data_IF_975301017351
#
_entry.id   IF_975301017351
#
_cell.length_a   1.000
_cell.length_b   1.000
_cell.length_c   1.000
_cell.angle_alpha   90.00
_cell.angle_beta   90.00
_cell.angle_gamma   90.00
#
_symmetry.space_group_name_H-M   'P 1'
#
loop_
_entity.id
_entity.type
_entity.pdbx_description
1 polymer ?
#
# COMPACT_ATOMS: atom_id res chain seq x y z
N UNK A 1 -21.20 8.92 -6.82
CA UNK A 1 -19.92 8.11 -6.39
C UNK A 1 -20.74 8.41 -4.56
N UNK A 2 -21.01 6.67 -3.94
CA UNK A 2 -21.70 6.28 -3.46
C UNK A 2 -21.08 6.40 -1.71
N UNK A 3 -21.35 7.37 -0.99
CA UNK A 3 -20.28 6.89 0.33
C UNK A 3 -20.41 5.65 0.88
N UNK A 4 -21.43 4.67 0.70
CA UNK A 4 -21.48 3.33 1.04
C UNK A 4 -20.31 2.74 0.41
N UNK A 5 -19.77 2.73 -0.71
CA UNK A 5 -19.00 1.46 -0.93
C UNK A 5 -17.63 1.97 -0.40
N UNK A 6 -17.21 3.47 -0.22
CA UNK A 6 -16.23 3.81 0.38
C UNK A 6 -16.06 3.57 1.99
N UNK A 7 -17.28 3.23 2.33
CA UNK A 7 -17.58 3.13 3.84
C UNK A 7 -17.16 1.43 3.88
N UNK A 8 -17.87 0.91 3.33
CA UNK A 8 -17.17 -0.85 3.60
C UNK A 8 -16.17 -1.44 2.81
N UNK A 9 -15.22 -0.68 2.33
CA UNK A 9 -13.66 -0.69 1.79
C UNK A 9 -13.28 -0.62 3.63
N UNK A 10 -13.53 1.48 4.19
CA UNK A 10 -12.36 1.18 5.22
C UNK A 10 -13.48 0.39 6.57
N UNK A 11 -14.53 -0.12 6.54
CA UNK A 11 -14.89 -1.02 7.37
C UNK A 11 -13.96 -2.00 7.32
N UNK A 12 -14.16 -2.72 6.29
CA UNK A 12 -13.67 -4.19 5.68
C UNK A 12 -11.72 -4.06 6.18
N UNK A 13 -10.94 -3.08 5.72
CA UNK A 13 -10.07 -2.95 6.48
C UNK A 13 -9.27 -2.84 7.59
N UNK A 14 -10.39 -1.99 8.40
CA UNK A 14 -10.47 -2.14 9.78
C UNK A 14 -10.94 -3.27 10.58
N UNK A 15 -11.58 -3.76 10.35
CA UNK A 15 -12.15 -4.51 11.05
C UNK A 15 -11.65 -6.01 11.01
N UNK A 16 -11.16 -6.64 9.15
CA UNK A 16 -10.52 -7.79 9.16
C UNK A 16 -9.78 -7.24 7.86
N UNK A 17 -8.88 -6.80 7.95
CA UNK A 17 -8.12 -6.64 6.64
C UNK A 17 -7.44 -7.52 5.62
N UNK A 18 -6.56 -8.90 6.70
CA UNK A 18 -6.69 -10.36 5.80
C UNK A 18 -7.82 -10.75 4.58
N UNK A 19 -8.73 -10.69 6.24
CA UNK A 19 -10.24 -11.55 4.64
C UNK A 19 -11.02 -10.60 3.91
N UNK A 20 -10.32 -9.01 4.32
CA UNK A 20 -10.93 -8.55 2.91
C UNK A 20 -9.89 -8.36 1.69
N UNK A 21 -9.14 -8.22 2.01
CA UNK A 21 -8.03 -8.33 1.11
C UNK A 21 -7.59 -9.23 0.69
N UNK A 22 -7.95 -10.56 1.03
CA UNK A 22 -8.69 -11.95 0.57
C UNK A 22 -9.61 -12.07 -0.74
N UNK A 23 -10.52 -11.39 -0.55
CA UNK A 23 -11.49 -11.33 -1.49
C UNK A 23 -12.05 -10.14 -2.39
N UNK A 24 -10.87 -8.92 -2.03
CA UNK A 24 -10.93 -7.67 -2.73
C UNK A 24 -9.58 -7.05 -3.24
N UNK A 25 -9.53 -6.74 -4.44
CA UNK A 25 -8.16 -6.00 -4.49
C UNK A 25 -8.35 -5.17 -4.96
N UNK A 26 -7.75 -3.23 -4.54
CA UNK A 26 -7.82 -2.44 -4.31
C UNK A 26 -6.53 -1.60 -5.21
N UNK A 27 -7.16 -1.56 -6.36
CA UNK A 27 -6.27 -0.70 -7.26
C UNK A 27 -6.12 0.63 -7.09
N UNK A 28 -4.67 0.78 -5.89
CA UNK A 28 -4.44 2.00 -5.85
C UNK A 28 -3.26 2.80 -6.98
N UNK A 29 -3.80 3.44 -7.69
CA UNK A 29 -3.44 4.58 -8.92
C UNK A 29 -1.94 4.80 -8.65
N UNK A 30 -0.98 4.80 -9.51
CA UNK A 30 0.61 5.10 -9.43
C UNK A 30 0.30 6.65 -9.30
N UNK A 31 1.08 7.57 -8.73
CA UNK A 31 0.79 8.70 -9.22
C UNK A 31 1.26 9.46 -10.99
N UNK A 32 0.22 10.16 -11.35
CA UNK A 32 0.46 11.37 -12.35
C UNK A 32 1.66 11.90 -11.62
N UNK A 33 3.04 12.15 -12.48
CA UNK A 33 4.17 13.09 -11.97
C UNK A 33 3.79 14.32 -11.33
N UNK A 34 3.24 14.58 -10.65
CA UNK A 34 2.57 15.82 -9.95
C UNK A 34 1.86 15.92 -8.42
N UNK A 35 2.24 14.31 -8.31
CA UNK A 35 1.15 14.94 -6.76
C UNK A 35 2.08 15.12 -5.72
N UNK A 36 1.74 16.04 -4.95
CA UNK A 36 2.17 17.28 -4.30
C UNK A 36 2.59 16.75 -2.88
N UNK A 37 3.50 17.10 -2.60
CA UNK A 37 3.94 16.13 -0.93
C UNK A 37 3.42 16.39 0.12
N UNK A 38 1.75 16.34 0.26
CA UNK A 38 1.16 16.09 1.13
C UNK A 38 1.40 14.88 1.24
N UNK A 39 1.16 14.00 2.40
CA UNK A 39 1.06 12.33 2.43
C UNK A 39 -0.52 12.20 2.46
N UNK A 40 -1.40 12.98 3.14
CA UNK A 40 -2.63 12.55 3.54
C UNK A 40 -3.58 13.00 2.32
N UNK A 41 -4.29 11.81 1.49
CA UNK A 41 -5.10 12.04 0.53
C UNK A 41 -6.63 11.29 0.75
N UNK A 42 -7.43 11.73 -0.17
CA UNK A 42 -8.73 11.52 0.08
C UNK A 42 -8.92 10.41 -1.24
N UNK A 43 -9.44 9.03 -0.72
CA UNK A 43 -9.76 8.01 -1.81
C UNK A 43 -11.27 7.66 -1.95
N UNK A 44 -11.40 7.77 -3.00
CA UNK A 44 -12.97 7.12 -3.59
C UNK A 44 -12.64 5.65 -4.32
N UNK A 45 -13.45 4.46 -3.83
CA UNK A 45 -13.54 3.36 -4.12
C UNK A 45 -14.62 2.96 -5.10
N UNK A 46 -15.08 2.47 -5.67
CA UNK A 46 -16.40 1.91 -6.13
C UNK A 46 -15.98 0.35 -6.30
N UNK A 47 -17.33 -0.15 -5.58
CA UNK A 47 -17.28 -1.63 -5.76
C UNK A 47 -18.09 -2.30 -6.68
N UNK A 48 -17.22 -3.09 -7.40
CA UNK A 48 -17.54 -3.87 -8.84
C UNK A 48 -17.83 -4.96 -8.04
N UNK A 49 -19.16 -5.97 -8.25
CA UNK A 49 -19.42 -7.07 -7.18
C UNK A 49 -19.25 -8.22 -9.30
N UNK A 50 -17.89 -8.60 -9.08
CA UNK A 50 -17.67 -9.57 -9.97
C UNK A 50 -17.32 -10.68 -9.27
N UNK A 51 -17.84 -11.95 -10.89
CA UNK A 51 -17.53 -13.53 -9.62
C UNK A 51 -16.27 -13.81 -10.04
N UNK A 52 -15.83 -13.29 -8.89
CA UNK A 52 -13.96 -13.52 -8.74
C UNK A 52 -12.88 -12.57 -8.30
N UNK A 53 -13.50 -11.07 -7.59
CA UNK A 53 -12.70 -10.39 -7.39
C UNK A 53 -12.42 -9.11 -8.53
N UNK A 54 -12.96 -8.21 -7.97
CA UNK A 54 -12.33 -7.06 -8.61
C UNK A 54 -12.98 -5.58 -8.20
N UNK A 55 -11.56 -4.91 -7.97
CA UNK A 55 -12.18 -3.09 -7.37
C UNK A 55 -11.37 -2.06 -7.97
N UNK A 56 -11.59 -1.63 -9.01
CA UNK A 56 -11.98 -0.37 -9.32
C UNK A 56 -11.02 1.27 -9.03
N UNK A 57 -10.78 1.28 -10.44
CA UNK A 57 -10.35 3.14 -10.31
C UNK A 57 -10.66 4.24 -9.01
N UNK A 58 -10.04 4.28 -8.23
CA UNK A 58 -9.75 5.32 -7.64
C UNK A 58 -8.84 6.79 -8.16
N UNK A 59 -9.91 7.84 -7.46
CA UNK A 59 -9.36 8.95 -8.04
C UNK A 59 -8.75 9.62 -7.03
N UNK A 60 -7.48 9.44 -6.52
CA UNK A 60 -6.69 10.33 -5.69
C UNK A 60 -7.25 11.60 -5.91
N UNK A 61 -8.18 12.26 -4.60
CA UNK A 61 -8.07 13.60 -4.31
C UNK A 61 -9.59 14.18 -4.37
N UNK A 62 -10.60 13.16 -5.26
CA UNK A 62 -11.91 13.20 -4.97
C UNK A 62 -12.92 12.81 -4.30
N UNK A 63 -12.09 11.71 -2.59
CA UNK A 63 -13.31 10.92 -2.19
C UNK A 63 -13.21 11.16 -0.54
N UNK A 64 -13.85 10.13 -0.28
CA UNK A 64 -14.04 10.61 1.50
C UNK A 64 -13.28 9.75 2.44
N UNK A 65 -12.94 8.80 1.96
CA UNK A 65 -11.16 8.01 2.81
C UNK A 65 -10.53 8.69 2.70
N UNK A 66 -10.28 9.30 4.17
CA UNK A 66 -9.10 9.86 4.63
C UNK A 66 -7.92 8.76 4.18
N UNK A 67 -6.59 8.78 3.90
CA UNK A 67 -5.25 7.80 4.42
C UNK A 67 -4.27 8.53 3.77
N UNK A 68 -3.02 7.90 4.57
CA UNK A 68 -1.64 8.38 4.03
C UNK A 68 -1.42 7.75 2.61
N UNK A 69 -0.56 7.89 1.68
CA UNK A 69 -0.72 8.09 0.79
C UNK A 69 0.78 7.75 0.21
N UNK A 70 1.85 6.77 0.03
CA UNK A 70 3.42 6.44 -0.10
C UNK A 70 3.58 6.30 -2.24
N UNK A 71 3.48 7.29 -2.86
CA UNK A 71 3.94 7.26 -4.28
C UNK A 71 5.40 6.82 -4.45
N UNK A 72 5.47 6.03 -5.95
CA UNK A 72 6.81 6.25 -5.99
C UNK A 72 7.27 7.14 -7.53
N UNK A 73 8.24 6.97 -7.54
CA UNK A 73 8.68 7.78 -8.87
C UNK A 73 10.21 6.59 -9.74
N UNK A 74 10.48 7.02 -10.69
CA UNK A 74 11.86 6.57 -11.15
C UNK A 74 13.58 7.40 -10.21
N UNK A 75 13.98 6.28 -9.54
CA UNK A 75 14.87 6.84 -9.19
C UNK A 75 14.86 7.79 -8.30
N UNK A 76 13.84 7.30 -7.68
CA UNK A 76 13.62 8.22 -6.15
C UNK A 76 13.31 7.40 -4.80
N UNK A 77 13.05 8.06 -3.90
CA UNK A 77 12.88 7.49 -2.40
C UNK A 77 11.84 7.72 -2.11
N UNK A 78 10.38 7.76 -1.34
CA UNK A 78 9.68 8.73 -0.97
C UNK A 78 9.42 7.84 0.43
N UNK A 79 8.95 8.95 1.41
CA UNK A 79 8.77 8.14 2.64
C UNK A 79 7.72 9.01 3.45
N UNK A 80 6.51 8.50 4.02
CA UNK A 80 5.25 9.16 4.97
C UNK A 80 6.02 8.53 6.37
N UNK A 81 6.06 9.34 7.26
CA UNK A 81 5.60 9.12 8.67
C UNK A 81 4.11 9.08 8.63
N UNK A 82 3.53 7.96 9.93
CA UNK A 82 2.31 7.28 10.23
C UNK A 82 2.47 7.47 11.28
N UNK A 83 2.20 8.77 12.16
CA UNK A 83 2.09 9.26 13.64
C UNK A 83 0.55 8.13 14.16
N UNK A 84 0.63 7.67 16.02
CA UNK A 84 -0.17 7.36 16.43
C UNK A 84 -1.65 7.66 16.52
N UNK A 85 -1.62 9.35 16.36
CA UNK A 85 -2.29 10.68 16.86
C UNK A 85 -3.01 11.12 15.91
N UNK A 86 -3.25 10.59 14.60
CA UNK A 86 -3.71 11.46 13.67
C UNK A 86 -5.08 11.00 13.46
N UNK A 87 -5.22 11.76 12.21
CA UNK A 87 -7.04 11.44 11.56
C UNK A 87 -7.39 10.14 10.64
N UNK A 88 -6.30 9.92 10.21
CA UNK A 88 -6.20 8.61 9.76
C UNK A 88 -5.76 7.26 10.10
N UNK A 89 -6.18 6.23 9.29
CA UNK A 89 -6.16 5.35 10.14
C UNK A 89 -5.63 4.05 9.13
N UNK A 90 -5.64 4.94 7.96
CA UNK A 90 -5.27 3.68 6.58
C UNK A 90 -3.72 4.18 6.19
N UNK A 91 -2.66 3.84 5.32
CA UNK A 91 -2.31 4.18 4.49
C UNK A 91 -2.35 3.09 3.49
N UNK A 92 -2.03 3.34 2.25
CA UNK A 92 -1.83 3.03 0.80
C UNK A 92 -0.76 3.47 -0.19
N UNK A 93 0.15 2.47 -0.55
CA UNK A 93 1.37 2.77 -1.38
C UNK A 93 0.63 2.92 -2.66
N UNK A 94 1.91 3.46 -3.44
CA UNK A 94 0.87 3.00 -5.07
C UNK A 94 1.51 1.67 -5.51
N UNK A 95 1.33 1.10 -6.33
CA UNK A 95 1.26 0.01 -6.52
C UNK A 95 2.92 -0.60 -7.08
N UNK A 96 3.08 -1.33 -6.48
CA UNK A 96 4.75 -2.15 -6.65
C UNK A 96 4.51 -2.87 -8.19
N UNK A 97 5.81 -2.61 -8.66
CA UNK A 97 5.95 -3.27 -10.25
C UNK A 97 7.61 -2.70 -10.33
N UNK A 98 8.39 -3.69 -9.79
CA UNK A 98 9.76 -3.71 -9.18
C UNK A 98 10.66 -2.65 -8.18
N UNK A 99 8.95 -2.30 -7.21
CA UNK A 99 10.06 -1.23 -6.35
C UNK A 99 10.06 -1.93 -4.81
N UNK A 100 10.79 -1.41 -3.90
CA UNK A 100 10.61 -2.09 -2.57
C UNK A 100 10.13 -1.36 -1.59
N UNK A 101 9.22 -1.52 -0.51
CA UNK A 101 8.90 -0.83 0.25
C UNK A 101 9.46 -1.51 1.86
N UNK A 102 9.51 -0.81 2.96
CA UNK A 102 9.78 -1.22 3.81
C UNK A 102 9.68 -0.33 5.25
N UNK A 103 9.64 -0.74 6.35
CA UNK A 103 9.06 0.48 7.41
C UNK A 103 10.02 0.11 8.93
N UNK A 104 9.92 1.11 9.79
CA UNK A 104 10.37 1.11 10.74
C UNK A 104 10.01 1.70 11.87
N UNK A 105 9.93 0.90 12.85
CA UNK A 105 8.69 2.00 14.15
C UNK A 105 9.89 2.93 15.21
N UNK A 106 9.34 4.04 15.45
CA UNK A 106 10.03 5.00 16.46
C UNK A 106 10.44 4.06 18.02
N UNK A 107 11.38 4.00 18.59
CA UNK A 107 11.79 3.63 18.94
C UNK A 107 11.79 4.31 20.77
N UNK A 108 11.04 5.86 20.55
CA UNK A 108 10.72 7.06 21.26
C UNK A 108 9.22 6.80 22.51
N UNK A 109 8.79 5.44 21.97
CA UNK A 109 7.35 5.20 22.62
C UNK A 109 6.18 5.95 21.87
N UNK A 110 6.15 6.57 20.99
CA UNK A 110 5.54 7.58 19.93
C UNK A 110 4.22 6.63 19.48
N UNK A 111 5.30 5.14 18.99
CA UNK A 111 4.05 4.55 18.15
C UNK A 111 4.03 5.05 16.61
N UNK A 112 5.05 6.31 16.44
CA UNK A 112 5.32 6.38 14.79
C UNK A 112 5.65 5.67 14.09
N UNK A 113 5.89 5.48 12.73
CA UNK A 113 5.84 4.27 12.00
C UNK A 113 6.54 5.26 10.64
N UNK A 114 7.61 5.34 10.15
CA UNK A 114 8.50 5.55 8.90
C UNK A 114 8.41 4.58 8.31
N UNK A 115 7.36 4.63 6.58
CA UNK A 115 7.48 4.02 5.54
C UNK A 115 7.98 4.60 4.62
N UNK A 116 8.76 4.12 3.65
CA UNK A 116 9.89 4.15 2.91
C UNK A 116 9.03 3.33 1.35
N UNK A 117 9.14 3.71 0.49
CA UNK A 117 9.17 3.45 -0.87
C UNK A 117 10.19 3.95 -2.03
N UNK A 118 11.24 2.57 -2.10
CA UNK A 118 11.92 3.18 -3.06
C UNK A 118 12.01 2.15 -4.57
N UNK A 119 12.26 3.17 -5.72
CA UNK A 119 12.50 2.67 -7.36
C UNK A 119 14.00 2.72 -7.31
N UNK A 120 14.35 2.10 -7.58
CA UNK A 120 15.96 2.65 -7.77
C UNK A 120 16.14 1.78 -9.03
N UNK A 121 17.23 2.04 -10.19
CA UNK A 121 17.25 1.54 -11.41
C UNK A 121 18.39 1.50 -11.95
N UNK A 122 19.27 0.25 -12.10
CA UNK A 122 20.33 0.24 -13.27
C UNK A 122 20.53 1.34 -14.04
N UNK A 123 21.86 2.09 -14.36
CA UNK A 123 21.89 3.00 -15.84
C UNK A 123 21.45 2.46 -16.80
N UNK A 124 20.61 1.26 -17.45
CA UNK A 124 20.35 1.28 -18.25
C UNK A 124 18.84 0.47 -17.89
N UNK A 125 17.73 1.46 -16.81
CA UNK A 125 16.79 1.42 -16.63
C UNK A 125 15.92 0.19 -15.78
N UNK A 126 16.78 -0.93 -15.64
CA UNK A 126 16.16 -2.23 -15.22
C UNK A 126 16.30 -1.70 -13.36
N UNK A 127 15.66 -2.35 -12.63
CA UNK A 127 15.30 -2.07 -11.34
C UNK A 127 16.52 -2.63 -11.03
N UNK A 128 17.23 -2.25 -9.89
CA UNK A 128 18.56 -2.32 -9.26
C UNK A 128 18.28 -3.21 -7.51
N UNK A 129 17.92 -4.48 -7.48
CA UNK A 129 17.91 -4.78 -6.53
C UNK A 129 18.60 -4.75 -5.33
N UNK A 130 19.76 -4.47 -5.56
CA UNK A 130 21.10 -4.42 -4.87
C UNK A 130 21.00 -3.34 -4.24
N UNK A 131 20.80 -2.22 -4.88
CA UNK A 131 20.71 -0.89 -4.41
C UNK A 131 19.59 -0.35 -3.23
N UNK A 132 18.48 -1.59 -3.77
CA UNK A 132 17.65 -1.14 -3.26
C UNK A 132 17.67 -2.13 -1.65
N UNK A 133 17.58 -3.00 -1.60
CA UNK A 133 18.29 -3.71 -0.34
C UNK A 133 19.35 -2.97 0.22
N UNK A 134 20.08 -1.88 -0.24
CA UNK A 134 21.34 -1.34 0.29
C UNK A 134 20.03 0.19 1.11
N UNK A 135 19.06 0.53 -0.05
CA UNK A 135 18.91 1.71 0.73
C UNK A 135 17.42 1.63 1.95
N UNK A 136 17.44 0.20 2.09
CA UNK A 136 16.13 0.15 3.08
C UNK A 136 17.26 -0.93 4.45
N UNK A 137 18.34 -0.67 4.38
CA UNK A 137 18.88 -1.56 5.25
C UNK A 137 18.40 -1.48 6.76
N UNK A 138 18.16 0.16 6.96
CA UNK A 138 17.39 0.38 8.48
C UNK A 138 15.89 0.05 8.71
N UNK A 139 15.46 -0.76 7.70
CA UNK A 139 14.26 -1.21 7.62
C UNK A 139 13.66 -2.44 8.46
N UNK A 140 12.92 -2.62 8.72
CA UNK A 140 12.30 -3.57 10.07
C UNK A 140 11.95 -4.78 9.72
N UNK A 141 11.24 -4.36 8.58
CA UNK A 141 10.61 -5.20 7.66
C UNK A 141 10.38 -4.48 6.21
N UNK A 142 10.98 -5.71 4.87
CA UNK A 142 11.04 -4.89 3.79
C UNK A 142 10.35 -6.14 2.83
N UNK A 143 9.63 -5.64 1.89
CA UNK A 143 9.28 -6.21 0.42
C UNK A 143 9.76 -5.79 -0.87
N UNK A 144 10.51 -6.92 -1.18
CA UNK A 144 10.91 -6.12 -2.23
C UNK A 144 10.51 -7.20 -3.55
N UNK A 145 11.10 -6.56 -4.62
CA UNK A 145 10.48 -6.99 -5.87
C UNK A 145 10.62 -8.94 -6.06
N UNK A 146 11.80 -9.41 -5.65
CA UNK A 146 11.85 -11.14 -5.35
C UNK A 146 10.75 -11.88 -4.87
N UNK A 147 10.32 -10.99 -3.82
CA UNK A 147 9.17 -11.57 -3.03
C UNK A 147 7.78 -11.82 -3.47
N UNK A 148 7.48 -10.99 -4.31
CA UNK A 148 6.18 -10.91 -5.25
C UNK A 148 5.88 -10.84 -6.57
N UNK A 149 7.45 -10.55 -7.22
CA UNK A 149 7.12 -10.56 -9.00
C UNK A 149 7.72 -11.88 -9.74
N UNK A 150 6.94 -12.65 -9.53
CA UNK A 150 7.95 -14.32 -9.67
C UNK A 150 7.50 -14.36 -11.31
N UNK A 151 6.22 -13.91 -11.67
CA UNK A 151 6.02 -13.37 -13.19
C UNK A 151 5.70 -11.87 -13.57
N UNK A 152 6.29 -11.45 -14.67
CA UNK A 152 5.83 -10.11 -15.36
C UNK A 152 4.30 -9.56 -14.97
N UNK A 153 3.46 -10.04 -15.12
CA UNK A 153 1.90 -9.32 -14.45
C UNK A 153 1.60 -9.81 -13.23
N UNK A 154 3.16 -9.94 -12.15
CA UNK A 154 2.12 -9.70 -10.62
C UNK A 154 2.90 -8.64 -10.17
N UNK A 155 1.73 -8.20 -9.37
CA UNK A 155 2.40 -6.77 -8.45
C UNK A 155 1.82 -7.08 -6.87
N UNK A 156 2.73 -6.49 -6.62
CA UNK A 156 1.62 -6.35 -4.98
C UNK A 156 1.42 -4.78 -4.60
N UNK A 157 0.88 -4.74 -3.70
CA UNK A 157 0.33 -3.71 -2.86
C UNK A 157 0.42 -3.65 -1.41
N UNK A 158 0.67 -2.42 -0.99
CA UNK A 158 1.11 -2.29 0.55
C UNK A 158 0.19 -2.00 1.34
N UNK A 159 -0.31 -1.57 2.50
CA UNK A 159 -0.93 -1.31 3.38
C UNK A 159 -0.41 -1.57 4.80
N UNK A 160 -1.07 -0.37 5.18
CA UNK A 160 -0.80 0.41 6.49
C UNK A 160 -1.82 0.45 7.12
N UNK A 161 -2.54 -0.08 8.15
CA UNK A 161 -4.00 0.25 8.92
C UNK A 161 -3.40 0.07 10.44
N UNK A 162 -3.77 0.83 10.99
CA UNK A 162 -4.28 1.19 12.56
C UNK A 162 -5.16 0.61 12.93
N UNK A 163 -4.92 -0.67 13.83
CA UNK A 163 -5.45 -1.25 14.23
C UNK A 163 -5.58 -1.43 15.73
N UNK A 164 -6.87 -1.58 16.98
CA UNK A 164 -7.04 -1.31 18.00
C UNK A 164 -6.12 -3.14 19.07
N UNK A 165 -5.12 -3.07 19.22
CA UNK A 165 -4.54 -3.61 20.46
C UNK A 165 -5.73 -4.72 21.43
N UNK A 166 -5.54 -5.83 22.15
CA UNK A 166 -6.12 -6.22 22.65
C UNK A 166 -5.76 -6.10 24.33
N UNK A 167 -4.64 -5.72 24.49
CA UNK A 167 -3.87 -5.44 25.72
C UNK A 167 -3.64 -3.99 26.54
N UNK A 168 -3.41 -3.05 24.91
CA UNK A 168 -3.22 -1.85 25.27
C UNK A 168 -2.57 -1.26 23.62
N UNK A 169 -3.22 0.16 23.44
CA UNK A 169 -2.69 0.97 22.67
C UNK A 169 -3.38 0.58 20.92
N UNK A 170 -3.43 1.69 20.31
CA UNK A 170 -4.22 1.19 18.87
C UNK A 170 -2.21 1.48 18.31
N UNK A 171 -2.15 0.43 17.36
CA UNK A 171 -0.73 0.40 16.39
C UNK A 171 -0.88 0.33 14.77
N UNK A 172 -0.08 1.01 14.20
CA UNK A 172 0.02 0.36 12.87
C UNK A 172 0.18 -0.75 12.67
N UNK A 173 -0.56 -1.83 11.68
CA UNK A 173 -0.37 -3.12 11.10
C UNK A 173 -0.13 -3.32 9.49
N UNK A 174 0.78 -3.73 9.21
CA UNK A 174 1.22 -3.81 8.00
C UNK A 174 0.47 -5.29 6.71
N UNK A 175 0.44 -4.87 6.07
CA UNK A 175 -0.51 -6.14 4.58
C UNK A 175 0.31 -5.81 3.54
N UNK A 176 0.47 -7.02 2.95
CA UNK A 176 0.86 -7.04 1.68
C UNK A 176 -0.25 -8.02 0.65
N UNK A 177 -0.98 -7.42 -0.15
CA UNK A 177 -1.82 -8.16 -0.99
C UNK A 177 -0.74 -8.40 -2.24
N UNK A 178 -0.43 -9.52 -2.94
CA UNK A 178 0.14 -10.02 -4.29
C UNK A 178 -0.83 -10.38 -4.90
N UNK A 179 -0.74 -9.84 -6.05
CA UNK A 179 -2.23 -9.69 -7.32
C UNK A 179 -1.57 -10.36 -8.70
N UNK A 180 -1.99 -11.16 -9.73
CA UNK A 180 -1.97 -11.48 -10.81
C UNK A 180 -2.78 -10.70 -11.75
N UNK A 181 -2.53 -10.30 -13.09
CA UNK A 181 -2.80 -10.01 -14.34
C UNK A 181 -3.47 -11.08 -14.93
N UNK A 182 -4.60 -11.13 -15.29
CA UNK A 182 -5.09 -12.74 -15.67
C UNK A 182 -5.59 -12.40 -17.25
N UNK A 183 -5.80 -10.62 -17.75
CA UNK A 183 -6.29 -10.21 -18.92
C UNK A 183 -6.30 -9.09 -18.91
N UNK A 184 -6.99 -8.05 -19.46
CA UNK A 184 -7.44 -6.96 -19.93
C UNK A 184 -7.64 -6.68 -18.84
N UNK A 185 -7.02 -5.50 -17.60
CA UNK A 185 -7.81 -4.92 -16.34
C UNK A 185 -8.46 -6.04 -15.26
N UNK A 186 -8.28 -7.06 -15.76
CA UNK A 186 -8.89 -8.56 -14.84
C UNK A 186 -7.42 -8.87 -14.07
N UNK A 187 -7.93 -9.16 -12.50
CA UNK A 187 -6.51 -9.21 -11.50
C UNK A 187 -7.21 -10.26 -10.69
N UNK A 188 -6.55 -11.41 -10.14
CA UNK A 188 -6.79 -12.24 -9.55
C UNK A 188 -5.97 -11.69 -8.06
N UNK A 189 -6.14 -12.37 -6.79
CA UNK A 189 -5.69 -12.21 -5.43
C UNK A 189 -4.60 -13.79 -5.56
N UNK A 190 -3.70 -13.52 -5.94
CA UNK A 190 -2.39 -14.65 -5.37
C UNK A 190 -2.17 -15.10 -3.78
N UNK A 191 -2.34 -14.23 -3.15
CA UNK A 191 -1.94 -13.93 -1.60
C UNK A 191 -1.92 -13.17 -0.86
N UNK A 192 -2.65 -12.89 0.45
CA UNK A 192 -2.56 -11.82 1.49
C UNK A 192 -2.01 -12.22 2.77
N UNK A 193 -0.51 -11.76 3.36
CA UNK A 193 -0.21 -11.39 4.49
C UNK A 193 0.08 -10.32 5.18
N UNK A 194 0.14 -10.55 6.43
CA UNK A 194 0.96 -9.82 7.54
C UNK A 194 2.09 -9.61 7.28
N UNK A 195 2.74 -8.64 7.40
CA UNK A 195 4.25 -8.22 7.23
C UNK A 195 4.64 -7.49 8.64
#
# INVERSE_FOLDING_TARGET
>A
MSDRDTSAVKKGLIENPKKFLSKNILLVPSPTANLNCSYLRKFDFDLYEGPKTTTYSGNIDRGNLLAYYLPWGENSGYHVVLENNDTADIMFTAQLSGCAVGYIRASDGSGAVRVSHHNIQTANGSTDDAAMKESLDFAQSTLHRGDYRTTPDMYAYYYGIRQKGMISGVSWKFYRQIVKQVGLGEFTVESVAEV
#
